data_IF_450796635639
#
_entry.id   IF_450796635639
#
_cell.length_a   1.000
_cell.length_b   1.000
_cell.length_c   1.000
_cell.angle_alpha   90.00
_cell.angle_beta   90.00
_cell.angle_gamma   90.00
#
_symmetry.space_group_name_H-M   'P 1'
#
loop_
_entity.id
_entity.type
_entity.pdbx_description
1 polymer ?
#
# COMPACT_ATOMS: atom_id res chain seq x y z
N UNK A 1 11.58 -11.66 13.83
CA UNK A 1 12.18 -10.87 14.98
C UNK A 1 11.38 -9.40 14.99
N UNK A 2 9.75 -9.78 15.84
CA UNK A 2 8.92 -8.10 16.05
C UNK A 2 9.25 -7.08 15.80
N UNK A 3 8.80 -5.82 15.42
CA UNK A 3 9.32 -4.88 15.83
C UNK A 3 8.54 -4.46 16.85
N UNK A 4 8.57 -4.87 17.73
CA UNK A 4 7.76 -3.94 19.34
C UNK A 4 7.58 -2.55 18.54
N UNK A 5 6.64 -1.96 18.28
CA UNK A 5 6.08 -0.70 18.14
C UNK A 5 5.76 -0.26 19.00
N UNK A 6 6.49 0.87 19.65
CA UNK A 6 6.22 1.44 20.83
C UNK A 6 4.88 2.30 21.01
N UNK A 7 4.49 1.50 22.02
CA UNK A 7 2.83 2.15 22.41
C UNK A 7 2.72 3.28 23.01
N UNK A 8 3.83 4.52 23.11
CA UNK A 8 3.87 5.55 23.10
C UNK A 8 3.81 6.47 21.67
N UNK A 9 4.28 5.51 20.75
CA UNK A 9 4.37 6.22 19.27
C UNK A 9 2.70 6.20 19.11
N UNK A 10 2.08 5.26 18.87
CA UNK A 10 0.44 5.04 18.96
C UNK A 10 -0.75 6.28 19.40
N UNK A 11 -0.02 6.52 20.96
CA UNK A 11 -0.65 7.47 22.18
C UNK A 11 -0.46 8.71 21.30
N UNK A 12 0.89 8.84 20.64
CA UNK A 12 1.54 10.40 20.18
C UNK A 12 0.61 11.17 18.83
N UNK A 13 0.56 9.97 18.00
CA UNK A 13 -0.45 9.99 16.82
C UNK A 13 -2.30 10.67 17.28
N UNK A 14 -2.69 9.72 18.37
CA UNK A 14 -4.13 10.60 18.88
C UNK A 14 -3.78 11.91 19.45
N UNK A 15 -2.89 12.08 20.46
CA UNK A 15 -2.89 13.26 21.33
C UNK A 15 -2.66 14.71 20.18
N UNK A 16 -2.34 14.46 18.93
CA UNK A 16 -1.83 15.58 17.76
C UNK A 16 -3.03 15.23 17.41
N UNK A 17 -3.67 14.23 16.96
CA UNK A 17 -5.48 14.63 16.21
C UNK A 17 -6.32 15.29 17.24
N UNK A 18 -6.30 14.95 18.73
CA UNK A 18 -7.16 15.55 19.97
C UNK A 18 -6.50 17.22 20.28
N UNK A 19 -5.56 17.36 20.04
CA UNK A 19 -5.29 18.72 20.34
C UNK A 19 -4.66 19.79 19.43
N UNK A 20 -4.37 19.29 18.16
CA UNK A 20 -3.97 20.18 16.94
C UNK A 20 -4.84 20.12 16.28
N UNK A 21 -5.45 18.89 15.61
CA UNK A 21 -6.57 19.39 14.69
C UNK A 21 -6.04 19.15 13.19
N UNK A 22 -4.68 18.35 13.34
CA UNK A 22 -3.86 18.26 12.08
C UNK A 22 -4.45 17.16 11.37
N UNK A 23 -3.98 17.01 10.33
CA UNK A 23 -5.04 15.96 9.48
C UNK A 23 -3.69 14.80 9.50
N UNK A 24 -4.67 13.40 8.73
CA UNK A 24 -3.76 12.69 8.92
C UNK A 24 -2.47 12.32 7.81
N UNK A 25 -2.50 13.26 7.08
CA UNK A 25 -0.99 13.18 6.01
C UNK A 25 -0.25 14.08 6.75
N UNK A 26 -0.62 15.18 7.72
CA UNK A 26 0.42 16.34 8.55
C UNK A 26 1.01 15.15 10.12
N UNK A 27 0.26 13.94 9.86
CA UNK A 27 0.62 13.55 11.48
C UNK A 27 1.91 12.49 10.60
N UNK A 28 1.51 12.18 9.79
CA UNK A 28 2.42 10.97 9.33
C UNK A 28 3.63 11.35 9.00
N UNK A 29 3.72 13.11 8.19
CA UNK A 29 4.91 13.78 8.61
C UNK A 29 5.75 13.75 9.16
N UNK A 30 4.73 14.00 10.43
CA UNK A 30 5.69 14.43 12.04
C UNK A 30 6.38 13.11 12.59
N UNK A 31 5.49 11.95 12.01
CA UNK A 31 6.09 10.80 12.53
C UNK A 31 6.79 10.51 12.14
N UNK A 32 7.01 10.49 10.41
CA UNK A 32 8.48 10.17 9.78
C UNK A 32 9.39 11.22 9.70
N UNK A 33 9.26 12.44 10.01
CA UNK A 33 10.63 13.34 10.42
C UNK A 33 11.76 13.28 10.57
N UNK A 34 12.64 12.92 9.99
CA UNK A 34 14.08 12.80 10.34
C UNK A 34 14.80 13.03 11.88
N UNK A 35 14.31 14.46 12.05
CA UNK A 35 14.39 15.59 12.85
C UNK A 35 13.53 14.85 14.18
N UNK A 36 12.66 13.99 14.03
CA UNK A 36 11.59 14.03 15.11
C UNK A 36 11.69 12.02 15.47
N UNK A 37 11.08 11.60 15.29
CA UNK A 37 10.93 9.91 15.49
C UNK A 37 11.50 9.21 14.23
N UNK A 38 11.58 9.71 12.94
CA UNK A 38 12.35 8.77 11.95
C UNK A 38 11.34 7.95 11.77
N UNK A 39 10.27 7.35 11.61
CA UNK A 39 9.57 6.41 11.69
C UNK A 39 9.55 6.20 10.03
N UNK A 40 9.68 5.11 9.57
CA UNK A 40 9.66 4.20 8.25
C UNK A 40 7.82 4.13 7.83
N UNK A 41 7.55 4.15 6.67
CA UNK A 41 6.09 4.34 6.16
C UNK A 41 5.04 2.91 6.58
N UNK A 42 5.72 1.45 7.17
CA UNK A 42 5.47 1.07 7.78
C UNK A 42 5.08 0.86 8.93
N UNK A 43 5.97 1.43 9.81
CA UNK A 43 5.15 2.05 11.34
C UNK A 43 4.43 3.10 11.37
N UNK A 44 4.45 4.46 10.36
CA UNK A 44 3.53 5.38 10.61
C UNK A 44 2.08 4.61 10.14
N UNK A 45 2.20 3.39 8.86
CA UNK A 45 1.13 2.48 9.09
C UNK A 45 0.17 2.08 9.99
N UNK A 46 1.39 1.20 10.79
CA UNK A 46 0.67 0.88 12.12
C UNK A 46 -0.05 1.88 12.90
N UNK A 47 0.61 2.87 13.04
CA UNK A 47 0.50 4.17 13.72
C UNK A 47 -1.21 4.70 13.66
N UNK A 48 -1.26 4.60 12.56
CA UNK A 48 -2.32 5.67 11.92
C UNK A 48 -3.72 4.44 12.21
N UNK A 49 -3.37 2.92 11.66
CA UNK A 49 -4.34 2.19 11.53
C UNK A 49 -4.55 1.06 12.97
N UNK A 50 -3.93 1.46 14.01
CA UNK A 50 -4.01 1.00 15.40
C UNK A 50 -5.59 1.04 16.35
N UNK A 51 -6.15 0.20 16.72
CA UNK A 51 -7.73 0.66 17.36
C UNK A 51 -7.06 1.75 18.79
N UNK A 52 -5.91 1.43 19.06
CA UNK A 52 -5.03 2.52 20.23
C UNK A 52 -4.65 3.30 19.66
N UNK A 53 -4.85 4.05 18.23
CA UNK A 53 -4.12 4.81 17.73
C UNK A 53 -5.30 6.13 17.11
N UNK A 54 -5.32 5.89 15.17
CA UNK A 54 -6.16 6.61 15.08
C UNK A 54 -7.40 5.93 14.29
N UNK A 55 -7.33 4.54 14.46
CA UNK A 55 -7.95 3.71 14.16
C UNK A 55 -8.68 4.32 12.26
N UNK A 56 -7.92 4.35 11.71
CA UNK A 56 -8.28 5.13 10.55
C UNK A 56 -8.37 4.22 9.38
N UNK A 57 -9.51 4.14 8.71
CA UNK A 57 -9.54 2.54 7.84
C UNK A 57 -7.93 3.07 6.40
N UNK A 58 -8.01 1.43 5.87
CA UNK A 58 -6.97 1.61 5.13
C UNK A 58 -6.58 2.45 4.13
N UNK A 59 -8.24 2.60 3.59
CA UNK A 59 -7.80 3.95 2.36
C UNK A 59 -7.38 5.11 2.67
N UNK A 60 -7.79 5.80 4.52
CA UNK A 60 -7.24 7.17 4.82
C UNK A 60 -5.80 6.87 4.68
N UNK A 61 -5.51 5.40 5.95
CA UNK A 61 -3.94 5.63 5.66
C UNK A 61 -3.01 5.29 4.53
N UNK A 62 -3.50 4.63 3.45
CA UNK A 62 -2.75 4.84 2.20
C UNK A 62 -2.62 6.69 1.51
N UNK A 63 -4.05 7.27 1.81
CA UNK A 63 -3.90 8.86 1.66
C UNK A 63 -3.01 9.54 2.39
N UNK A 64 -2.90 8.92 3.88
CA UNK A 64 -1.57 9.46 4.84
C UNK A 64 -0.59 9.28 4.44
N UNK A 65 -0.51 8.39 4.07
CA UNK A 65 1.48 7.91 3.56
C UNK A 65 1.86 8.62 2.28
N UNK A 66 1.25 8.20 1.03
CA UNK A 66 1.18 9.00 -0.30
C UNK A 66 1.44 10.63 0.50
N UNK A 67 0.14 11.15 0.39
CA UNK A 67 0.63 13.19 0.43
C UNK A 67 1.92 13.23 1.66
N UNK A 68 1.15 12.27 3.16
CA UNK A 68 2.64 12.69 4.26
C UNK A 68 3.66 12.82 4.15
N UNK A 69 4.08 11.41 3.22
CA UNK A 69 5.51 11.21 3.29
C UNK A 69 6.14 11.44 1.42
N UNK A 70 5.02 11.55 0.63
CA UNK A 70 5.65 11.70 -0.60
C UNK A 70 6.39 10.54 -1.31
N UNK A 71 5.74 9.24 -0.69
CA UNK A 71 6.17 7.72 -1.11
C UNK A 71 5.20 7.41 -2.56
N UNK A 72 6.37 6.55 -2.82
CA UNK A 72 5.57 5.91 -4.20
C UNK A 72 4.29 4.94 -3.46
N UNK A 73 3.54 4.81 -4.49
CA UNK A 73 2.86 3.74 -4.41
C UNK A 73 3.35 2.13 -4.31
N UNK A 74 4.65 1.97 -5.02
CA UNK A 74 4.94 0.59 -4.26
C UNK A 74 5.42 1.03 -2.82
N UNK A 75 5.59 1.63 -2.27
CA UNK A 75 6.27 1.87 -0.84
C UNK A 75 4.65 1.75 -0.36
N UNK A 76 3.65 2.58 -0.46
CA UNK A 76 2.35 2.18 0.71
C UNK A 76 1.97 0.77 0.25
N UNK A 77 2.29 0.52 -0.82
CA UNK A 77 1.43 -1.12 -0.95
C UNK A 77 2.50 -2.06 -0.09
N UNK A 78 3.27 -2.10 -0.20
CA UNK A 78 4.19 -2.78 0.79
C UNK A 78 3.86 -2.43 2.43
N UNK A 79 3.72 -0.93 2.89
CA UNK A 79 3.22 -0.66 4.58
C UNK A 79 1.99 -1.14 5.05
N UNK A 80 1.19 -1.01 3.51
CA UNK A 80 -0.50 -2.02 4.21
C UNK A 80 -0.05 -3.56 4.21
N UNK A 81 0.55 -4.21 3.21
CA UNK A 81 1.25 -5.70 3.06
C UNK A 81 1.85 -6.10 4.39
N UNK A 82 3.08 -5.54 5.01
CA UNK A 82 4.02 -5.96 5.88
C UNK A 82 3.14 -6.12 7.28
N UNK A 83 3.54 -7.55 7.87
CA UNK A 83 3.00 -7.49 9.47
C UNK A 83 3.08 -6.55 10.30
N UNK A 84 4.14 -5.86 10.20
CA UNK A 84 4.49 -5.04 11.22
C UNK A 84 3.75 -3.15 10.61
N UNK A 85 3.04 -3.29 9.95
CA UNK A 85 2.57 -2.66 8.89
C UNK A 85 0.76 -2.55 9.55
N UNK A 86 0.43 -2.50 8.40
CA UNK A 86 -1.39 -3.07 8.51
C UNK A 86 -1.52 -4.27 8.37
N UNK A 87 -0.69 -5.33 7.88
CA UNK A 87 -0.94 -6.76 7.65
C UNK A 87 -2.21 -6.98 7.12
N UNK A 88 -2.38 -6.50 5.64
CA UNK A 88 -3.30 -6.15 5.02
C UNK A 88 -3.37 -7.72 3.91
N UNK A 89 -4.25 -8.60 4.10
CA UNK A 89 -4.29 -9.39 2.34
C UNK A 89 -4.17 -8.98 1.12
N UNK A 90 -3.09 -9.45 0.37
CA UNK A 90 -2.40 -8.77 -0.83
C UNK A 90 -4.15 -8.13 -2.02
N UNK A 91 -4.85 -9.12 -2.07
CA UNK A 91 -6.07 -8.39 -2.78
C UNK A 91 -6.68 -7.68 -2.08
N UNK A 92 -6.57 -6.88 -0.85
CA UNK A 92 -7.34 -5.82 -0.15
C UNK A 92 -6.32 -4.75 -0.53
N UNK A 93 -4.97 -4.53 -0.63
CA UNK A 93 -3.89 -3.74 -0.69
C UNK A 93 -4.45 -3.25 -2.42
N UNK A 94 -4.42 -4.16 -2.86
CA UNK A 94 -4.56 -3.77 -4.81
C UNK A 94 -6.16 -2.84 -4.53
N UNK A 95 -6.99 -3.13 -3.76
CA UNK A 95 -8.50 -2.59 -3.63
C UNK A 95 -8.34 -1.38 -3.29
N UNK A 96 -7.28 -1.08 -1.35
CA UNK A 96 -7.06 0.31 -1.00
C UNK A 96 -6.40 0.80 -2.05
N UNK A 97 -5.14 0.40 -2.98
CA UNK A 97 -4.64 1.48 -3.84
C UNK A 97 -5.42 2.07 -4.64
N UNK A 98 -6.69 1.47 -5.52
CA UNK A 98 -7.86 1.72 -6.46
C UNK A 98 -8.45 2.82 -5.65
N UNK A 99 -8.85 2.63 -4.31
CA UNK A 99 -10.05 3.32 -3.80
C UNK A 99 -9.76 4.60 -2.96
N UNK A 100 -8.22 4.31 -2.59
CA UNK A 100 -7.96 5.11 -1.79
C UNK A 100 -6.98 6.59 -2.67
N UNK A 101 -6.30 5.77 -3.32
CA UNK A 101 -5.33 7.06 -4.30
C UNK A 101 -5.40 6.97 -5.38
N UNK A 102 -6.81 6.86 -6.15
CA UNK A 102 -7.36 6.89 -7.01
C UNK A 102 -6.67 6.03 -8.59
N UNK A 103 -5.65 5.10 -8.28
CA UNK A 103 -4.75 4.51 -9.15
C UNK A 103 -5.26 3.90 -10.37
N UNK A 104 -4.76 3.71 -11.57
CA UNK A 104 -5.49 2.68 -12.48
C UNK A 104 -5.10 1.74 -12.19
N UNK A 105 -5.08 0.98 -13.22
CA UNK A 105 -4.65 -1.07 -13.33
C UNK A 105 -3.27 -0.99 -13.24
N UNK A 106 -2.63 -0.05 -14.45
CA UNK A 106 -1.10 0.20 -14.32
C UNK A 106 -0.52 0.09 -12.96
N UNK A 107 -0.94 1.55 -12.78
CA UNK A 107 0.00 1.83 -11.50
C UNK A 107 -0.05 1.26 -10.46
N UNK A 108 -0.98 -0.10 -10.14
CA UNK A 108 -1.10 -1.06 -9.28
C UNK A 108 -0.57 -2.06 -9.75
N UNK A 109 -0.54 -2.56 -10.90
CA UNK A 109 0.13 -3.74 -11.28
C UNK A 109 1.68 -3.04 -11.23
N UNK A 110 2.38 -2.31 -11.94
CA UNK A 110 3.90 -1.42 -11.50
C UNK A 110 3.95 -1.75 -9.66
N UNK A 111 2.84 -1.22 -8.79
CA UNK A 111 3.22 -1.02 -7.43
C UNK A 111 2.96 -2.57 -6.66
N UNK A 112 2.57 -3.99 -7.28
CA UNK A 112 2.72 -4.91 -7.35
C UNK A 112 3.88 -5.63 -7.74
N UNK A 113 4.35 -5.16 -8.93
CA UNK A 113 5.23 -6.25 -9.67
C UNK A 113 6.61 -5.44 -8.60
N UNK A 114 6.80 -4.25 -9.07
CA UNK A 114 8.15 -3.13 -8.52
C UNK A 114 9.00 -4.34 -7.29
N UNK A 115 9.98 -3.68 -7.44
CA UNK A 115 10.86 -4.52 -5.99
C UNK A 115 11.01 -3.63 -5.07
N UNK A 116 10.94 -2.80 -4.83
CA UNK A 116 10.46 -1.13 -3.87
C UNK A 116 9.11 -1.83 -3.39
N UNK A 117 8.24 -2.74 -4.30
CA UNK A 117 7.16 -2.58 -3.82
C UNK A 117 6.49 -4.39 -2.91
N UNK A 118 5.86 -5.01 -3.64
CA UNK A 118 5.92 -6.24 -3.32
C UNK A 118 6.25 -7.16 -3.74
N UNK A 119 6.76 -6.70 -5.07
CA UNK A 119 8.05 -7.75 -5.76
C UNK A 119 7.16 -9.00 -5.97
N UNK A 120 6.16 -8.83 -6.85
CA UNK A 120 5.00 -10.27 -6.83
C UNK A 120 6.08 -10.58 -8.33
N UNK A 121 5.75 -12.00 -8.73
CA UNK A 121 5.67 -12.41 -10.14
C UNK A 121 4.21 -11.93 -10.84
N UNK A 122 4.40 -11.95 -12.05
CA UNK A 122 3.58 -11.34 -13.05
C UNK A 122 2.45 -12.13 -12.92
N UNK A 123 2.38 -13.39 -12.87
CA UNK A 123 0.79 -13.80 -12.85
C UNK A 123 0.23 -13.85 -11.11
N UNK A 124 1.00 -13.94 -10.20
CA UNK A 124 0.38 -13.01 -9.14
C UNK A 124 -0.33 -11.57 -9.15
N UNK A 125 0.48 -10.90 -9.77
CA UNK A 125 0.35 -9.42 -9.95
C UNK A 125 -1.36 -9.83 -11.01
N UNK A 126 -1.14 -10.75 -12.16
CA UNK A 126 -2.67 -11.36 -12.97
C UNK A 126 -3.18 -11.20 -12.40
N UNK A 127 -3.11 -12.18 -11.33
CA UNK A 127 -4.66 -13.01 -10.45
C UNK A 127 -5.07 -11.95 -9.46
N UNK A 128 -4.27 -11.17 -8.57
CA UNK A 128 -4.71 -9.73 -7.69
C UNK A 128 -5.72 -8.58 -8.71
N UNK A 129 -5.17 -8.74 -10.02
CA UNK A 129 -5.83 -7.19 -11.17
C UNK A 129 -7.14 -8.06 -11.53
N UNK A 130 -7.24 -9.38 -11.65
CA UNK A 130 -8.11 -10.36 -11.96
C UNK A 130 -9.44 -10.05 -10.62
N UNK A 131 -8.44 -10.70 -10.10
CA UNK A 131 -9.81 -10.51 -8.46
C UNK A 131 -9.97 -9.80 -7.65
N UNK A 132 -9.49 -9.11 -7.24
CA UNK A 132 -9.32 -7.93 -6.75
C UNK A 132 -10.01 -6.99 -7.17
N UNK A 133 -9.68 -6.20 -8.39
CA UNK A 133 -10.26 -5.25 -9.44
C UNK A 133 -11.20 -5.76 -10.22
N UNK A 134 -11.40 -6.95 -10.55
CA UNK A 134 -12.61 -7.77 -11.41
C UNK A 134 -12.41 -7.13 -12.66
N UNK A 135 -11.17 -6.86 -13.25
CA UNK A 135 -11.10 -6.85 -14.50
C UNK A 135 -10.62 -7.83 -15.48
N UNK A 136 -11.05 -7.75 -16.67
CA UNK A 136 -11.03 -8.96 -17.50
C UNK A 136 -9.63 -8.82 -18.25
N UNK A 137 -9.79 -10.72 -18.73
CA UNK A 137 -8.41 -11.05 -19.05
C UNK A 137 -7.20 -9.81 -19.74
N UNK A 138 -8.33 -8.93 -20.76
CA UNK A 138 -7.84 -8.21 -21.64
C UNK A 138 -7.03 -6.73 -20.83
N UNK A 139 -7.79 -6.28 -20.28
CA UNK A 139 -7.45 -5.11 -18.95
C UNK A 139 -6.18 -5.70 -18.26
N UNK A 140 -6.46 -7.05 -17.81
CA UNK A 140 -5.22 -7.45 -17.27
C UNK A 140 -4.14 -7.39 -17.85
N UNK A 141 -3.89 -7.99 -19.29
CA UNK A 141 -2.79 -8.03 -19.67
C UNK A 141 -2.41 -6.49 -20.17
N UNK A 142 -3.08 -5.69 -20.46
CA UNK A 142 -3.22 -3.96 -21.00
C UNK A 142 -2.41 -3.33 -19.93
N UNK A 143 -3.09 -3.44 -18.57
CA UNK A 143 -2.20 -3.32 -17.26
C UNK A 143 -0.98 -3.93 -16.82
N UNK A 144 -0.76 -5.31 -16.80
CA UNK A 144 0.72 -5.88 -17.21
C UNK A 144 1.37 -5.29 -17.69
N UNK A 145 1.14 -4.87 -19.33
CA UNK A 145 1.76 -4.12 -20.07
C UNK A 145 2.64 -3.44 -20.29
N UNK A 146 1.64 -2.41 -19.66
CA UNK A 146 2.26 -0.89 -19.18
C UNK A 146 2.66 -0.96 -18.48
N UNK A 147 1.96 -1.28 -17.12
CA UNK A 147 2.91 -1.03 -15.89
C UNK A 147 3.84 -2.01 -15.28
N UNK A 148 4.03 -3.25 -15.49
CA UNK A 148 5.42 -4.14 -15.12
C UNK A 148 6.25 -4.31 -16.38
N UNK A 149 6.17 -3.64 -17.64
CA UNK A 149 6.49 -4.11 -19.25
C UNK A 149 7.34 -4.82 -19.26
N UNK A 150 6.05 -6.07 -19.27
CA UNK A 150 5.69 -6.98 -19.87
C UNK A 150 6.20 -7.38 -20.92
N UNK A 151 6.86 -8.72 -22.16
CA UNK A 151 6.80 -8.81 -23.37
C UNK A 151 5.71 -9.54 -23.47
N UNK A 152 5.32 -10.02 -24.78
CA UNK A 152 4.08 -10.95 -25.30
C UNK A 152 4.37 -11.76 -24.38
N UNK A 153 5.42 -12.61 -24.38
CA UNK A 153 5.48 -14.29 -24.08
C UNK A 153 5.78 -14.34 -22.44
N UNK A 154 6.07 -13.09 -21.71
CA UNK A 154 5.80 -12.86 -20.24
C UNK A 154 4.18 -13.09 -19.68
N UNK A 155 3.50 -12.29 -20.57
CA UNK A 155 2.15 -11.63 -20.90
C UNK A 155 1.33 -13.25 -20.65
N UNK A 156 1.67 -13.68 -22.27
CA UNK A 156 0.91 -15.05 -21.63
C UNK A 156 1.22 -15.90 -20.93
N UNK A 157 2.25 -16.09 -20.56
CA UNK A 157 2.58 -17.05 -19.39
C UNK A 157 1.75 -16.52 -17.95
N UNK A 158 2.09 -15.09 -17.75
CA UNK A 158 1.03 -14.54 -16.64
C UNK A 158 -0.51 -14.62 -16.66
N UNK A 159 -1.17 -14.72 -18.29
CA UNK A 159 -2.12 -14.84 -18.39
C UNK A 159 -2.82 -16.65 -18.45
N UNK A 160 -2.32 -17.49 -18.28
CA UNK A 160 -2.59 -18.63 -18.44
C UNK A 160 -2.73 -19.47 -17.17
N UNK A 161 -2.32 -18.67 -16.22
CA UNK A 161 -2.86 -19.14 -15.05
C UNK A 161 -3.98 -18.78 -13.84
N UNK A 162 -4.38 -17.60 -15.01
CA UNK A 162 -5.63 -17.68 -14.62
C UNK A 162 -6.82 -18.14 -15.15
N UNK A 163 -6.44 -18.99 -16.02
CA UNK A 163 -7.24 -20.28 -16.86
C UNK A 163 -7.29 -21.53 -15.44
N UNK A 164 -6.52 -21.71 -14.72
CA UNK A 164 -6.16 -22.68 -14.13
C UNK A 164 -7.34 -22.42 -12.39
#
# INVERSE_FOLDING_TARGET
>A
MSIEIDPHIVSLAQSMDKTLHVSASQIAQVLADPDGLNLSARQVAYALSAGNGLNLTPTAVAQALYDGLTVSASTVSQALHDPNGMDLPIVSVARVLRQGLDLSPSEIAWALYDMDGLNLDAGQVAFILYHALQLSAVQVAEALAKGAHLDDDSLILALQELRG
#
